data_IF_964784980939
#
_entry.id   IF_964784980939
#
_cell.length_a   1.000
_cell.length_b   1.000
_cell.length_c   1.000
_cell.angle_alpha   90.00
_cell.angle_beta   90.00
_cell.angle_gamma   90.00
#
_symmetry.space_group_name_H-M   'P 1'
#
loop_
_entity.id
_entity.type
_entity.pdbx_description
1 polymer ?
#
# COMPACT_ATOMS: atom_id res chain seq x y z
N UNK A 1 10.89 3.60 7.54
CA UNK A 1 9.58 3.02 8.65
C UNK A 1 8.52 2.87 7.45
N UNK A 2 8.03 1.82 7.48
CA UNK A 2 6.73 1.74 6.68
C UNK A 2 5.98 1.70 7.61
N UNK A 3 4.63 1.90 7.07
CA UNK A 3 3.02 1.51 7.55
C UNK A 3 1.91 1.43 5.97
N UNK A 4 1.43 1.08 6.63
CA UNK A 4 0.06 0.75 5.80
C UNK A 4 -1.44 1.40 6.81
N UNK A 5 -2.41 1.84 5.95
CA UNK A 5 -3.33 2.77 6.29
C UNK A 5 -4.24 2.94 5.17
N UNK A 6 -5.62 3.69 5.32
CA UNK A 6 -7.07 3.96 4.47
C UNK A 6 -6.54 5.54 4.35
N UNK A 7 -6.64 5.82 3.12
CA UNK A 7 -6.29 7.47 3.12
C UNK A 7 -7.87 8.21 2.81
N UNK A 8 -8.66 7.67 2.05
CA UNK A 8 -10.46 8.02 2.03
C UNK A 8 -11.32 7.02 1.09
N UNK A 9 -12.27 7.56 2.12
CA UNK A 9 -13.48 6.55 1.94
C UNK A 9 -14.48 7.33 1.21
N UNK A 10 -14.47 7.33 -0.49
CA UNK A 10 -15.70 7.94 -1.37
C UNK A 10 -16.21 6.91 -1.39
N UNK A 11 -18.05 7.61 -1.45
CA UNK A 11 -19.19 6.52 -1.62
C UNK A 11 -19.07 5.32 -1.39
N UNK A 12 -18.75 5.12 -0.15
CA UNK A 12 -18.67 3.40 0.32
C UNK A 12 -17.18 3.08 -0.71
N UNK A 13 -16.61 3.45 -0.61
CA UNK A 13 -14.83 2.83 -1.13
C UNK A 13 -13.81 3.18 -0.45
N UNK A 14 -13.32 2.44 0.03
CA UNK A 14 -11.87 2.71 0.76
C UNK A 14 -11.23 2.21 -0.28
N UNK A 15 -9.88 3.39 -0.02
CA UNK A 15 -8.54 3.10 -1.20
C UNK A 15 -7.83 2.56 -0.18
N UNK A 16 -6.79 1.56 -0.25
CA UNK A 16 -5.43 0.87 0.45
C UNK A 16 -4.54 2.33 0.17
N UNK A 17 -3.72 2.66 1.01
CA UNK A 17 -1.99 2.85 0.97
C UNK A 17 -1.34 2.80 1.74
N UNK A 18 0.09 2.49 1.16
CA UNK A 18 1.38 2.16 1.94
C UNK A 18 1.47 3.54 1.94
N UNK A 19 2.66 3.62 3.37
CA UNK A 19 3.51 4.97 4.01
C UNK A 19 4.79 4.32 3.28
N UNK A 20 6.23 5.04 2.53
CA UNK A 20 7.17 4.70 3.17
C UNK A 20 7.92 6.17 3.40
N UNK A 21 8.10 6.27 5.18
CA UNK A 21 8.48 7.32 5.22
C UNK A 21 10.06 7.27 5.82
N UNK A 22 11.00 7.98 5.61
CA UNK A 22 12.47 8.26 4.83
C UNK A 22 12.84 8.49 6.51
N UNK A 23 13.60 7.91 7.52
CA UNK A 23 13.77 8.01 8.83
C UNK A 23 15.35 7.79 8.68
N UNK A 24 16.24 9.39 8.42
CA UNK A 24 17.70 9.05 8.13
C UNK A 24 18.41 9.02 6.75
N UNK A 25 17.15 8.90 6.16
CA UNK A 25 17.50 9.23 4.29
C UNK A 25 17.43 7.69 4.14
N UNK A 26 17.17 7.10 2.60
CA UNK A 26 16.96 6.00 2.00
C UNK A 26 17.64 6.39 0.42
N UNK A 27 18.88 5.07 0.93
CA UNK A 27 20.27 5.26 -0.10
C UNK A 27 19.48 4.58 -1.46
N UNK A 28 19.75 5.59 -2.56
CA UNK A 28 19.71 4.49 -4.27
C UNK A 28 19.93 2.98 -4.14
N UNK A 29 19.29 2.64 -4.69
CA UNK A 29 19.29 1.19 -4.48
C UNK A 29 17.94 0.12 -3.73
N UNK A 30 17.67 0.97 -2.70
CA UNK A 30 16.82 0.45 -1.93
C UNK A 30 15.44 -0.20 -2.40
N UNK A 31 14.95 -1.40 -2.18
CA UNK A 31 14.10 -2.08 -2.39
C UNK A 31 12.74 -2.56 -1.76
N UNK A 32 11.58 -2.36 -2.23
CA UNK A 32 10.81 -3.20 -1.54
C UNK A 32 9.55 -3.86 -2.17
N UNK A 33 8.79 -5.12 -1.51
CA UNK A 33 8.38 -5.82 -2.71
C UNK A 33 7.05 -5.31 -2.08
N UNK A 34 5.39 -5.37 -2.82
CA UNK A 34 4.60 -5.10 -2.54
C UNK A 34 4.04 -6.30 -3.28
N UNK A 35 3.20 -6.96 -2.37
CA UNK A 35 2.55 -8.35 -2.86
C UNK A 35 0.57 -8.76 -2.19
N UNK A 36 -0.07 -9.34 -2.98
CA UNK A 36 -0.90 -9.22 -2.32
C UNK A 36 -1.45 -11.18 -2.73
N UNK A 37 -2.17 -11.17 -1.47
CA UNK A 37 -2.73 -12.81 -1.69
C UNK A 37 -3.77 -13.26 -2.80
N UNK A 38 -4.18 -12.54 -3.41
CA UNK A 38 -5.56 -12.48 -4.11
C UNK A 38 -5.36 -12.12 -5.57
N UNK A 39 -5.19 -12.16 -6.71
CA UNK A 39 -5.56 -11.34 -7.94
C UNK A 39 -6.48 -12.11 -9.10
N UNK A 40 -7.27 -11.47 -9.66
CA UNK A 40 -8.06 -12.16 -10.84
C UNK A 40 -7.45 -13.04 -11.51
N UNK A 41 -8.48 -13.82 -12.44
CA UNK A 41 -7.81 -14.78 -13.20
C UNK A 41 -7.36 -14.13 -14.56
N UNK A 42 -8.24 -12.87 -14.64
CA UNK A 42 -7.46 -12.47 -15.82
C UNK A 42 -6.71 -10.66 -15.49
N UNK A 43 -6.25 -10.62 -14.41
CA UNK A 43 -5.92 -9.04 -14.22
C UNK A 43 -4.03 -9.24 -13.54
N UNK A 44 -3.72 -8.46 -13.69
CA UNK A 44 -2.39 -8.10 -12.79
C UNK A 44 -2.74 -7.17 -11.46
N UNK A 45 -1.97 -7.24 -10.65
CA UNK A 45 -1.33 -6.52 -9.46
C UNK A 45 -0.26 -5.21 -9.62
N UNK A 46 -1.06 -3.91 -9.46
CA UNK A 46 0.10 -3.01 -9.74
C UNK A 46 0.27 -2.62 -8.24
N UNK A 47 1.42 -1.63 -8.08
CA UNK A 47 1.45 -0.61 -6.97
C UNK A 47 2.77 0.20 -6.93
N UNK A 48 2.05 1.71 -7.47
CA UNK A 48 2.03 2.86 -8.23
C UNK A 48 2.86 3.75 -6.88
N UNK A 49 4.18 4.06 -6.83
CA UNK A 49 4.60 5.08 -5.68
C UNK A 49 4.42 6.61 -6.72
N UNK A 50 4.10 7.28 -5.81
CA UNK A 50 3.56 8.80 -5.87
C UNK A 50 5.15 9.37 -6.07
N UNK A 51 6.24 9.12 -5.95
CA UNK A 51 7.69 9.60 -5.88
C UNK A 51 8.37 9.39 -7.17
N UNK A 52 8.35 10.00 -8.12
CA UNK A 52 9.42 9.68 -9.03
C UNK A 52 11.05 9.09 -8.66
N UNK A 53 11.41 9.46 -7.76
CA UNK A 53 12.60 8.61 -7.41
C UNK A 53 12.39 7.01 -7.13
N UNK A 54 11.15 6.93 -6.88
CA UNK A 54 10.90 4.99 -6.46
C UNK A 54 10.39 4.48 -8.19
N UNK A 55 11.14 3.73 -8.68
CA UNK A 55 10.32 3.16 -9.90
C UNK A 55 9.73 1.70 -9.21
N UNK A 56 8.97 1.11 -10.14
CA UNK A 56 7.80 -0.40 -10.04
C UNK A 56 8.00 -1.06 -11.39
N UNK A 57 8.64 -2.19 -11.10
CA UNK A 57 8.30 -3.37 -11.67
C UNK A 57 7.33 -4.61 -11.42
N UNK A 58 6.67 -4.93 -12.29
CA UNK A 58 5.58 -5.70 -11.92
C UNK A 58 6.91 -7.20 -12.07
N UNK A 59 7.12 -8.11 -10.84
CA UNK A 59 7.44 -9.22 -10.69
C UNK A 59 6.51 -10.88 -10.94
N UNK A 60 5.40 -10.45 -10.76
CA UNK A 60 4.38 -11.58 -10.76
C UNK A 60 3.42 -11.36 -11.13
N UNK A 61 2.31 -11.99 -11.32
CA UNK A 61 0.44 -11.42 -10.89
C UNK A 61 0.35 -10.67 -9.69
N UNK A 62 1.11 -11.38 -8.51
CA UNK A 62 0.40 -10.78 -7.48
C UNK A 62 1.58 -10.00 -6.34
N UNK A 63 2.67 -9.46 -7.31
CA UNK A 63 3.72 -9.22 -6.67
C UNK A 63 4.42 -8.24 -7.71
N UNK A 64 4.68 -6.39 -6.69
CA UNK A 64 5.55 -5.58 -7.44
C UNK A 64 6.48 -5.28 -6.55
N UNK A 65 7.82 -5.26 -7.49
CA UNK A 65 8.96 -4.48 -6.83
C UNK A 65 9.10 -2.79 -7.09
N UNK A 66 9.46 -2.08 -5.83
CA UNK A 66 9.58 -0.70 -5.75
C UNK A 66 11.13 -0.88 -5.73
N UNK A 67 11.99 0.36 -6.18
CA UNK A 67 13.28 0.74 -6.46
C UNK A 67 13.64 2.09 -6.27
N UNK A 68 14.28 2.47 -5.19
CA UNK A 68 14.86 4.00 -4.90
C UNK A 68 15.78 3.97 -6.25
N UNK A 69 15.30 4.50 -7.19
CA UNK A 69 16.35 5.02 -8.24
C UNK A 69 17.55 6.04 -7.55
N UNK A 70 17.12 7.02 -6.87
CA UNK A 70 18.13 7.77 -6.23
C UNK A 70 17.80 8.04 -4.76
N UNK A 71 18.91 8.81 -4.19
CA UNK A 71 18.40 8.66 -2.22
C UNK A 71 17.09 9.37 -2.42
N UNK A 72 16.94 9.12 -1.53
CA UNK A 72 15.60 10.19 -0.59
C UNK A 72 16.02 10.56 0.49
N UNK A 73 15.95 11.78 0.27
CA UNK A 73 16.03 12.66 1.74
C UNK A 73 15.43 12.13 2.91
N UNK A 74 15.56 12.07 3.92
CA UNK A 74 15.18 12.47 5.39
C UNK A 74 13.96 13.09 5.50
N UNK A 75 12.78 12.75 6.27
CA UNK A 75 11.43 13.47 6.21
C UNK A 75 10.67 13.53 4.78
N UNK A 76 11.45 12.68 4.13
CA UNK A 76 10.27 12.59 2.35
C UNK A 76 9.37 11.47 3.13
N UNK A 77 7.74 11.65 2.48
CA UNK A 77 7.14 10.35 2.28
C UNK A 77 6.59 9.84 1.28
N UNK A 78 6.65 9.17 0.77
CA UNK A 78 6.53 8.07 -0.14
C UNK A 78 5.08 7.62 -0.15
N UNK A 79 3.71 7.99 -0.98
CA UNK A 79 3.03 7.07 -1.23
C UNK A 79 2.76 5.91 -1.88
N UNK A 80 2.31 4.55 -1.66
CA UNK A 80 2.49 3.50 -2.48
C UNK A 80 0.71 3.24 -2.93
N UNK A 81 0.27 3.45 -4.21
CA UNK A 81 -1.28 2.43 -3.95
C UNK A 81 -0.99 1.73 -4.66
N UNK A 82 -1.34 0.51 -4.08
CA UNK A 82 -2.11 -0.66 -4.23
C UNK A 82 -3.37 -0.62 -5.03
N UNK A 83 -2.88 -0.95 -6.45
CA UNK A 83 -4.05 -1.36 -7.69
C UNK A 83 -4.61 -2.60 -7.54
N UNK A 84 -5.19 -3.20 -7.51
CA UNK A 84 -6.38 -4.44 -8.05
C UNK A 84 -7.53 -4.23 -8.19
N UNK A 85 -7.70 -4.55 -10.19
CA UNK A 85 -8.51 -4.17 -10.66
C UNK A 85 -9.59 -6.04 -10.35
N UNK A 86 -10.73 -5.42 -10.01
CA UNK A 86 -12.28 -5.67 -9.96
C UNK A 86 -12.30 -6.95 -9.26
N UNK A 87 -11.88 -7.58 -8.34
CA UNK A 87 -11.62 -8.60 -7.55
C UNK A 87 -12.56 -8.13 -6.06
N UNK A 88 -13.65 -8.84 -5.53
CA UNK A 88 -13.85 -9.12 -4.33
C UNK A 88 -12.61 -9.06 -3.54
N UNK A 89 -12.25 -7.86 -3.13
CA UNK A 89 -11.18 -7.60 -1.64
C UNK A 89 -11.05 -8.90 -0.42
N UNK A 90 -12.55 -9.47 -0.05
CA UNK A 90 -12.39 -10.28 0.68
C UNK A 90 -11.39 -11.11 0.89
N UNK A 91 -11.08 -11.21 1.81
CA UNK A 91 -9.87 -11.91 2.25
C UNK A 91 -8.65 -11.89 1.90
N UNK A 92 -7.95 -10.88 0.75
CA UNK A 92 -7.17 -10.28 0.16
C UNK A 92 -6.34 -9.87 1.54
N UNK A 93 -4.93 -9.86 1.34
CA UNK A 93 -4.29 -8.91 2.12
C UNK A 93 -2.89 -8.68 1.24
N UNK A 94 -2.60 -7.50 1.78
CA UNK A 94 -1.93 -6.65 1.08
C UNK A 94 -0.53 -6.79 1.56
N UNK A 95 0.44 -6.75 1.20
CA UNK A 95 1.76 -6.20 2.29
C UNK A 95 2.41 -5.88 1.39
N UNK A 96 3.68 -5.06 2.34
CA UNK A 96 4.48 -4.08 1.96
C UNK A 96 6.04 -4.84 2.72
N UNK A 97 6.53 -4.32 2.25
CA UNK A 97 8.79 -5.27 3.01
C UNK A 97 9.54 -5.03 1.90
N UNK A 98 10.52 -4.77 2.79
CA UNK A 98 11.61 -4.56 2.21
C UNK A 98 12.44 -3.13 3.22
N UNK A 99 13.18 -2.10 2.70
CA UNK A 99 14.12 -1.30 3.61
C UNK A 99 12.77 -0.82 4.41
N UNK A 100 13.68 -0.67 5.68
CA UNK A 100 12.99 0.05 6.81
C UNK A 100 11.86 -0.66 7.55
N UNK A 101 11.55 -2.00 7.08
CA UNK A 101 10.72 -2.46 7.61
C UNK A 101 9.90 -2.95 6.88
N UNK A 102 8.66 -3.64 7.33
CA UNK A 102 7.53 -4.55 6.69
C UNK A 102 5.89 -4.10 7.23
N UNK A 103 4.87 -4.01 6.57
CA UNK A 103 3.71 -3.46 6.79
C UNK A 103 2.61 -4.21 6.03
N UNK A 104 1.18 -4.65 6.95
CA UNK A 104 0.58 -5.64 6.52
C UNK A 104 -1.15 -4.88 6.44
N UNK A 105 -1.73 -5.12 5.51
CA UNK A 105 -3.38 -4.75 5.56
C UNK A 105 -4.09 -5.70 5.23
N UNK A 106 -5.12 -6.66 5.86
CA UNK A 106 -5.93 -7.43 5.50
C UNK A 106 -7.59 -6.93 5.16
N UNK A 107 -7.94 -7.31 4.42
CA UNK A 107 -9.63 -6.81 3.57
C UNK A 107 -10.45 -7.93 4.00
N UNK A 108 -11.49 -7.60 5.02
CA UNK A 108 -12.70 -8.40 5.33
C UNK A 108 -13.89 -7.77 4.82
N UNK A 109 -14.68 -8.97 4.19
CA UNK A 109 -16.14 -8.08 3.98
C UNK A 109 -16.90 -8.32 6.10
N UNK A 110 -17.26 -7.58 6.56
CA UNK A 110 -18.58 -7.51 7.44
C UNK A 110 -19.98 -7.96 6.77
N UNK A 111 -20.85 -8.20 6.54
CA UNK A 111 -22.18 -8.42 5.95
C UNK A 111 -22.80 -6.92 5.83
N UNK A 112 -22.47 -6.07 6.32
CA UNK A 112 -22.68 -4.73 5.77
C UNK A 112 -22.07 -3.67 5.41
N UNK A 113 -21.63 -3.68 4.34
CA UNK A 113 -21.31 -2.77 3.09
C UNK A 113 -19.39 -3.02 3.59
N UNK A 114 -18.51 -2.71 1.92
CA UNK A 114 -17.27 -2.70 2.46
C UNK A 114 -16.39 -2.18 3.28
N UNK A 115 -15.76 -2.80 3.77
CA UNK A 115 -14.42 -2.09 4.83
C UNK A 115 -14.60 -2.49 6.30
N UNK A 116 -13.40 -3.39 6.38
CA UNK A 116 -12.67 -2.58 8.27
C UNK A 116 -11.29 -3.47 8.12
N UNK A 117 -10.68 -2.69 7.60
CA UNK A 117 -9.39 -2.49 8.26
C UNK A 117 -9.68 -0.50 8.91
N UNK A 118 -8.66 -0.36 10.00
CA UNK A 118 -9.08 0.92 11.03
C UNK A 118 -9.66 2.28 10.16
N UNK A 119 -11.02 2.54 9.83
CA UNK A 119 -11.28 3.25 9.03
C UNK A 119 -13.30 3.48 9.99
N UNK A 120 -12.90 2.76 10.94
CA UNK A 120 -13.75 3.23 12.38
C UNK A 120 -13.87 4.31 13.01
N UNK A 121 -14.36 4.90 12.22
CA UNK A 121 -14.53 6.47 13.07
C UNK A 121 -13.76 7.18 14.28
N UNK A 122 -12.28 7.10 13.95
CA UNK A 122 -11.27 8.38 15.16
C UNK A 122 -11.82 9.98 14.33
N UNK A 123 -13.55 10.47 14.75
CA UNK A 123 -13.73 11.51 14.39
C UNK A 123 -12.74 11.89 15.96
N UNK A 124 -12.31 12.90 15.91
CA UNK A 124 -11.79 13.89 16.76
C UNK A 124 -13.07 13.80 17.71
N UNK A 125 -12.59 13.37 18.79
CA UNK A 125 -13.11 13.20 20.46
C UNK A 125 -12.46 15.06 20.73
N UNK A 126 -13.71 16.19 19.88
CA UNK A 126 -13.20 17.84 20.27
C UNK A 126 -15.17 18.19 20.76
N UNK A 127 -14.60 18.73 21.88
CA UNK A 127 -16.51 19.33 22.10
C UNK A 127 -17.00 19.01 23.52
#
# INVERSE_FOLDING_TARGET
>A
MLAAYWTTCRYGTCKPKFTIASQGGIPAGSTWQVTTTKVGALHQFYAMPDNPAVQWQTTSRTSVRLTATAAIPDGVVIEVDPVNHFIDLSGTTLTISGYGGSATMGFRMDSSHIVVGPCDRQRPAGG
#
